data_IF_953912772863
#
_entry.id   IF_953912772863
#
_cell.length_a   1.000
_cell.length_b   1.000
_cell.length_c   1.000
_cell.angle_alpha   90.00
_cell.angle_beta   90.00
_cell.angle_gamma   90.00
#
_symmetry.space_group_name_H-M   'P 1'
#
loop_
_entity.id
_entity.type
_entity.pdbx_description
1 polymer ?
#
# COMPACT_ATOMS: atom_id res chain seq x y z
N UNK A 1 7.61 -9.16 -24.21
CA UNK A 1 7.46 -8.75 -22.84
C UNK A 1 6.10 -9.09 -22.42
N UNK A 2 5.24 -9.07 -23.57
CA UNK A 2 3.43 -8.67 -22.49
C UNK A 2 3.08 -10.55 -22.03
N UNK A 3 3.70 -11.54 -23.14
CA UNK A 3 3.86 -12.85 -22.89
C UNK A 3 3.99 -13.46 -21.22
N UNK A 4 4.62 -12.30 -20.41
CA UNK A 4 4.93 -12.77 -19.11
C UNK A 4 3.70 -12.85 -17.88
N UNK A 5 2.90 -11.91 -18.76
CA UNK A 5 1.09 -11.62 -18.04
C UNK A 5 0.79 -13.08 -17.93
N UNK A 6 1.09 -13.91 -19.01
CA UNK A 6 0.41 -15.47 -19.22
C UNK A 6 0.94 -15.97 -17.54
N UNK A 7 1.80 -15.52 -16.98
CA UNK A 7 2.03 -16.01 -15.83
C UNK A 7 0.85 -15.43 -14.80
N UNK A 8 0.12 -16.44 -13.78
CA UNK A 8 -0.94 -15.78 -13.52
C UNK A 8 -0.90 -14.93 -11.78
N UNK A 9 0.41 -14.98 -11.44
CA UNK A 9 0.63 -13.85 -10.34
C UNK A 9 1.35 -12.72 -11.24
N UNK A 10 1.57 -12.50 -11.85
CA UNK A 10 2.55 -11.43 -12.63
C UNK A 10 1.41 -10.48 -13.41
N UNK A 11 -0.39 -11.12 -13.61
CA UNK A 11 -1.15 -10.77 -14.29
C UNK A 11 -1.54 -9.91 -12.83
N UNK A 12 -1.57 -10.79 -11.79
CA UNK A 12 -2.05 -10.03 -10.49
C UNK A 12 -1.67 -9.40 -10.33
N UNK A 13 -0.54 -8.79 -10.08
CA UNK A 13 0.24 -7.66 -9.95
C UNK A 13 0.26 -6.86 -11.26
N UNK A 14 0.23 -6.76 -12.61
CA UNK A 14 -0.13 -6.02 -12.94
C UNK A 14 -1.55 -5.70 -13.35
N UNK A 15 -2.65 -6.28 -12.96
CA UNK A 15 -3.98 -5.81 -12.12
C UNK A 15 -3.78 -4.50 -10.82
N UNK A 16 -2.76 -5.20 -9.75
CA UNK A 16 -2.49 -3.94 -8.89
C UNK A 16 -1.87 -2.81 -8.83
N UNK A 17 -1.20 -2.96 -10.19
CA UNK A 17 -0.32 -1.46 -10.57
C UNK A 17 -1.33 -0.91 -11.82
N UNK A 18 -2.35 -1.53 -12.07
CA UNK A 18 -3.65 -0.50 -12.73
C UNK A 18 -4.45 -0.03 -11.70
N UNK A 19 -4.88 -0.88 -10.59
CA UNK A 19 -5.71 -0.30 -9.89
C UNK A 19 -5.05 1.04 -8.94
N UNK A 20 -3.96 1.07 -8.63
CA UNK A 20 -3.05 2.00 -8.02
C UNK A 20 -2.90 3.31 -8.84
N UNK A 21 -3.13 3.00 -10.52
CA UNK A 21 -2.63 4.33 -11.78
C UNK A 21 -4.27 4.92 -10.97
N UNK A 22 -5.37 4.21 -11.37
CA UNK A 22 -7.13 4.49 -10.89
C UNK A 22 -7.11 5.30 -9.44
N UNK A 23 -6.27 4.51 -8.31
CA UNK A 23 -6.07 4.97 -7.13
C UNK A 23 -5.49 6.37 -6.80
N UNK A 24 -4.39 6.39 -7.73
CA UNK A 24 -3.91 7.90 -7.92
C UNK A 24 -4.76 9.06 -8.96
N UNK A 25 -5.39 8.98 -10.06
CA UNK A 25 -6.30 9.84 -10.60
C UNK A 25 -7.29 10.40 -9.69
N UNK A 26 -7.78 9.32 -9.12
CA UNK A 26 -8.97 9.71 -8.43
C UNK A 26 -8.27 10.60 -7.13
N UNK A 27 -7.17 10.42 -6.47
CA UNK A 27 -6.65 11.15 -5.91
C UNK A 27 -6.44 12.55 -5.90
N UNK A 28 -5.95 12.85 -7.03
CA UNK A 28 -5.39 13.95 -7.59
C UNK A 28 -6.83 14.66 -8.10
N UNK A 29 -7.50 13.88 -8.15
CA UNK A 29 -9.19 14.63 -8.61
C UNK A 29 -9.86 15.00 -7.09
N UNK A 30 -9.08 14.71 -5.93
CA UNK A 30 -9.65 15.15 -4.66
C UNK A 30 -10.68 14.02 -3.93
N UNK A 31 -11.08 13.06 -4.56
CA UNK A 31 -11.99 11.95 -4.66
C UNK A 31 -11.31 11.02 -3.66
N UNK A 32 -10.64 11.26 -2.80
CA UNK A 32 -9.37 10.60 -1.90
C UNK A 32 -10.22 9.00 -1.12
N UNK A 33 -11.48 9.42 -0.85
CA UNK A 33 -12.39 8.01 -0.10
C UNK A 33 -12.24 6.92 -0.87
N UNK A 34 -12.71 7.18 -2.42
CA UNK A 34 -12.78 6.73 -3.57
C UNK A 34 -11.80 5.99 -3.64
N UNK A 35 -10.54 6.85 -4.30
CA UNK A 35 -8.96 6.63 -3.95
C UNK A 35 -8.11 5.56 -3.23
N UNK A 36 -8.90 5.80 -1.93
CA UNK A 36 -8.44 5.11 -0.58
C UNK A 36 -8.73 3.64 -0.85
N UNK A 37 -10.25 3.47 -0.86
CA UNK A 37 -11.05 2.32 -1.31
C UNK A 37 -10.39 1.42 -2.75
N UNK A 38 -10.27 1.93 -3.61
CA UNK A 38 -9.24 1.11 -4.89
C UNK A 38 -7.83 1.16 -4.13
N UNK A 39 -7.28 1.53 -3.59
CA UNK A 39 -5.89 1.15 -3.59
C UNK A 39 -5.55 0.12 -2.11
N UNK A 40 -6.76 -0.19 -1.25
CA UNK A 40 -6.87 -1.25 -0.94
C UNK A 40 -7.30 -2.52 -1.66
N UNK A 41 -8.12 -2.69 -2.83
CA UNK A 41 -7.87 -3.24 -3.52
C UNK A 41 -6.39 -3.87 -4.46
N UNK A 42 -5.58 -2.52 -4.99
CA UNK A 42 -4.47 -2.80 -5.38
C UNK A 42 -3.53 -3.58 -4.03
N UNK A 43 -3.72 -3.43 -2.81
CA UNK A 43 -2.54 -3.79 -2.02
C UNK A 43 -3.45 -5.61 -1.69
N UNK A 44 -4.83 -5.71 -1.63
CA UNK A 44 -5.16 -7.57 -2.05
C UNK A 44 -4.25 -7.97 -3.20
N UNK A 45 -4.62 -7.21 -4.07
CA UNK A 45 -3.59 -8.13 -5.58
C UNK A 45 -2.34 -8.76 -5.20
N UNK A 46 -1.35 -7.40 -4.50
CA UNK A 46 0.00 -7.66 -4.14
C UNK A 46 -0.40 -9.10 -3.35
N UNK A 47 -0.80 -9.42 -2.13
CA UNK A 47 -1.34 -10.05 -1.26
C UNK A 47 -1.74 -11.45 -1.50
N UNK A 48 -2.70 -11.62 -3.00
CA UNK A 48 -3.26 -12.82 -3.90
C UNK A 48 -1.97 -13.04 -4.70
N UNK A 49 -1.22 -12.13 -4.92
CA UNK A 49 -0.18 -12.62 -6.16
C UNK A 49 0.92 -13.53 -5.44
N UNK A 50 1.18 -13.12 -4.23
CA UNK A 50 2.38 -14.08 -3.65
C UNK A 50 1.86 -15.85 -3.70
N UNK A 51 0.56 -15.37 -3.19
CA UNK A 51 -0.51 -16.39 -2.78
C UNK A 51 -0.63 -17.53 -4.05
N UNK A 52 -1.08 -17.12 -4.85
CA UNK A 52 -1.00 -17.94 -6.43
C UNK A 52 0.96 -18.31 -6.83
N UNK A 53 1.56 -17.16 -6.53
CA UNK A 53 3.10 -17.57 -6.93
C UNK A 53 3.31 -19.14 -6.37
N UNK A 54 2.92 -18.77 -4.85
CA UNK A 54 3.52 -19.69 -4.44
C UNK A 54 2.65 -21.08 -4.59
N UNK A 55 1.83 -21.11 -5.09
CA UNK A 55 0.93 -22.05 -5.54
C UNK A 55 1.32 -23.31 -6.87
N UNK A 56 1.88 -22.43 -7.96
CA UNK A 56 2.51 -22.56 -9.03
C UNK A 56 3.63 -24.23 -9.52
N UNK A 57 3.29 -24.99 -9.69
CA UNK A 57 4.08 -26.09 -9.77
C UNK A 57 4.83 -25.81 -10.98
N UNK A 58 6.02 -25.75 -11.31
CA UNK A 58 6.67 -25.63 -12.83
C UNK A 58 6.94 -24.36 -13.29
N UNK A 59 6.95 -23.17 -12.36
CA UNK A 59 6.96 -21.33 -12.41
C UNK A 59 8.17 -21.52 -13.57
N UNK A 60 8.27 -20.97 -14.42
CA UNK A 60 9.34 -20.51 -15.20
C UNK A 60 9.95 -19.47 -14.37
N UNK A 61 11.57 -20.01 -14.29
CA UNK A 61 12.35 -18.91 -13.69
C UNK A 61 12.69 -17.45 -14.24
N UNK A 62 12.50 -17.39 -15.44
CA UNK A 62 12.50 -15.85 -15.87
C UNK A 62 11.21 -15.14 -15.17
N UNK A 63 10.08 -16.10 -15.74
CA UNK A 63 8.78 -15.35 -15.17
C UNK A 63 8.36 -15.04 -13.56
N UNK A 64 9.32 -15.86 -12.78
CA UNK A 64 9.50 -15.71 -11.30
C UNK A 64 10.01 -14.58 -11.07
N UNK A 65 11.12 -14.24 -11.55
CA UNK A 65 12.13 -13.11 -11.23
C UNK A 65 11.77 -11.82 -11.58
N UNK A 66 11.04 -12.08 -13.22
CA UNK A 66 10.12 -10.88 -13.61
C UNK A 66 8.71 -10.50 -12.41
N UNK A 67 8.56 -11.61 -12.14
CA UNK A 67 7.11 -11.35 -10.81
C UNK A 67 7.64 -10.44 -9.58
N UNK A 68 8.67 -11.12 -9.36
CA UNK A 68 9.60 -10.13 -7.57
C UNK A 68 9.85 -8.73 -8.18
N UNK A 69 10.34 -8.46 -9.43
CA UNK A 69 10.70 -7.10 -9.65
C UNK A 69 9.31 -5.97 -10.43
N UNK A 70 8.04 -6.78 -10.81
CA UNK A 70 7.09 -6.47 -10.53
C UNK A 70 6.32 -5.68 -9.32
N UNK A 71 6.09 -6.69 -8.59
CA UNK A 71 5.78 -6.74 -7.20
C UNK A 71 6.59 -5.84 -6.53
N UNK A 72 7.87 -4.96 -6.90
CA UNK A 72 8.29 -4.31 -6.15
C UNK A 72 8.20 -2.85 -6.46
N UNK A 73 7.62 -2.95 -7.92
CA UNK A 73 7.30 -2.02 -8.70
C UNK A 73 5.96 -1.39 -7.77
N UNK A 74 4.71 -2.21 -7.83
CA UNK A 74 3.70 -2.64 -7.42
C UNK A 74 3.67 -1.96 -6.00
N UNK A 75 4.17 -2.47 -5.30
CA UNK A 75 4.53 -1.83 -3.79
C UNK A 75 4.94 -0.51 -3.62
N UNK A 76 5.69 0.24 -4.47
CA UNK A 76 6.25 1.18 -4.37
C UNK A 76 4.94 2.25 -4.57
N UNK A 77 4.47 1.70 -5.85
CA UNK A 77 3.63 2.60 -6.06
C UNK A 77 2.28 2.76 -4.86
N UNK A 78 1.72 1.34 -4.74
CA UNK A 78 0.69 1.92 -3.90
C UNK A 78 0.50 1.96 -2.14
N UNK A 79 1.65 1.38 -2.35
CA UNK A 79 2.49 1.63 -0.30
C UNK A 79 3.37 2.87 -0.39
N UNK A 80 4.12 3.75 -1.37
CA UNK A 80 4.71 4.89 -0.94
C UNK A 80 4.22 5.81 -1.52
N UNK A 81 4.11 6.01 -3.38
CA UNK A 81 3.55 6.73 -3.42
C UNK A 81 2.11 7.38 -3.70
N UNK A 82 1.34 6.64 -3.68
CA UNK A 82 0.11 6.82 -3.43
C UNK A 82 -0.19 7.60 -1.66
N UNK A 83 0.23 6.84 -0.93
CA UNK A 83 0.33 7.70 0.56
C UNK A 83 0.49 9.24 0.41
N UNK A 84 1.86 8.76 -0.22
CA UNK A 84 2.23 10.10 -0.75
C UNK A 84 1.18 11.66 -0.89
N UNK A 85 0.76 11.37 -2.22
CA UNK A 85 -0.33 11.73 -2.65
C UNK A 85 -1.21 12.31 -1.90
N UNK A 86 -1.98 10.92 -1.35
CA UNK A 86 -2.85 11.43 -0.34
C UNK A 86 -2.54 12.12 0.82
N UNK A 87 -1.77 12.38 1.49
CA UNK A 87 -1.40 12.76 2.86
C UNK A 87 -1.20 14.00 2.31
N UNK A 88 -0.46 14.55 0.95
CA UNK A 88 -0.93 16.01 0.71
C UNK A 88 -2.51 16.59 -0.35
N UNK A 89 -3.38 15.49 -0.51
CA UNK A 89 -4.60 16.40 -0.88
C UNK A 89 -5.50 16.28 0.46
N UNK A 90 -4.75 15.46 1.84
CA UNK A 90 -6.28 15.58 2.79
C UNK A 90 -5.59 16.43 3.53
N UNK A 91 -4.09 17.12 3.61
CA UNK A 91 -3.48 18.11 4.63
C UNK A 91 -2.90 19.40 3.54
N UNK A 92 -3.11 19.27 2.78
CA UNK A 92 -2.93 20.82 1.62
C UNK A 92 -0.98 20.57 1.56
N UNK A 93 -0.55 21.42 0.35
CA UNK A 93 0.31 21.11 -0.68
C UNK A 93 1.36 22.23 0.42
N UNK A 94 1.44 21.77 1.82
CA UNK A 94 2.46 22.53 2.80
C UNK A 94 3.70 21.84 3.10
N UNK A 95 4.99 22.73 3.31
CA UNK A 95 6.34 22.49 3.09
C UNK A 95 6.61 21.54 3.88
N UNK A 96 6.25 20.96 4.81
CA UNK A 96 5.93 20.12 5.93
C UNK A 96 5.09 18.67 5.27
N UNK A 97 3.73 18.97 4.60
CA UNK A 97 3.16 17.85 3.79
C UNK A 97 4.16 16.81 2.50
N UNK A 98 4.72 18.26 1.81
CA UNK A 98 5.93 17.61 1.11
C UNK A 98 7.01 17.17 1.57
N UNK A 99 7.35 17.67 2.68
CA UNK A 99 9.24 16.76 3.37
C UNK A 99 8.37 15.74 3.59
N UNK A 100 7.58 15.66 4.40
CA UNK A 100 7.04 14.15 4.62
C UNK A 100 6.58 13.09 3.26
N UNK A 101 5.67 14.06 2.62
CA UNK A 101 5.38 12.90 1.21
C UNK A 101 6.50 12.27 0.55
N UNK A 102 7.93 13.14 0.54
CA UNK A 102 9.22 12.67 -0.30
C UNK A 102 9.78 11.76 0.75
N UNK A 103 9.41 12.01 1.97
CA UNK A 103 10.46 11.25 3.33
C UNK A 103 9.63 9.93 2.96
N UNK A 104 8.03 9.42 2.74
CA UNK A 104 7.55 8.38 2.70
C UNK A 104 7.87 7.80 1.18
N UNK A 105 8.20 8.31 0.15
CA UNK A 105 9.21 7.78 -1.30
C UNK A 105 10.44 7.20 -0.48
N UNK A 106 11.20 7.95 -0.01
CA UNK A 106 12.51 7.58 0.43
C UNK A 106 12.80 6.61 1.12
N UNK A 107 11.64 6.12 2.30
CA UNK A 107 12.07 5.48 3.48
C UNK A 107 11.13 3.53 2.44
N UNK A 108 10.28 4.57 1.52
CA UNK A 108 9.63 2.70 0.93
C UNK A 108 10.67 2.38 -0.31
N UNK A 109 11.28 3.24 -0.91
CA UNK A 109 12.28 2.80 -1.46
C UNK A 109 13.20 2.07 -1.22
N UNK A 110 14.04 2.65 -0.38
CA UNK A 110 15.26 2.45 0.32
C UNK A 110 14.84 0.58 1.19
N UNK A 111 13.58 0.80 1.93
CA UNK A 111 12.95 -0.37 2.25
C UNK A 111 12.59 -1.72 1.58
N UNK A 112 12.15 -1.29 0.43
CA UNK A 112 12.07 -2.13 -0.87
C UNK A 112 13.56 -2.80 -1.90
N UNK A 113 14.55 -1.21 -1.81
CA UNK A 113 15.72 -1.91 -2.24
C UNK A 113 16.41 -3.07 -0.92
N UNK A 114 16.78 -3.06 -0.29
CA UNK A 114 16.74 -3.65 1.42
C UNK A 114 16.15 -4.84 1.23
N UNK A 115 14.83 -4.84 1.32
CA UNK A 115 14.26 -6.12 1.55
C UNK A 115 14.56 -7.14 -0.26
N UNK A 116 14.32 -6.38 -1.30
CA UNK A 116 14.80 -7.06 -2.43
C UNK A 116 16.11 -8.05 -2.75
N UNK A 117 16.95 -7.06 -1.64
CA UNK A 117 18.34 -7.91 -1.30
C UNK A 117 18.54 -9.06 -0.18
N UNK A 118 18.09 -8.31 0.88
CA UNK A 118 18.37 -9.21 1.94
C UNK A 118 17.31 -10.28 2.63
N UNK A 119 15.78 -9.56 1.88
CA UNK A 119 14.77 -10.57 2.10
C UNK A 119 14.18 -10.51 3.29
N UNK A 120 13.39 -11.60 3.50
CA UNK A 120 12.99 -12.21 4.99
C UNK A 120 13.97 -12.71 5.74
N UNK A 121 14.35 -13.01 7.47
CA UNK A 121 14.90 -13.43 8.00
C UNK A 121 14.66 -14.67 8.21
N UNK A 122 15.53 -15.78 8.49
CA UNK A 122 15.39 -16.98 9.00
C UNK A 122 13.99 -17.32 9.60
N UNK A 123 14.22 -16.43 10.58
CA UNK A 123 13.00 -16.45 11.75
C UNK A 123 11.45 -16.05 10.93
N UNK A 124 11.75 -15.80 9.67
CA UNK A 124 10.34 -15.14 8.97
C UNK A 124 9.96 -13.61 9.47
N UNK A 125 11.29 -12.38 9.92
CA UNK A 125 10.53 -11.27 10.01
C UNK A 125 11.14 -10.47 9.27
N UNK A 126 10.26 -9.64 8.66
CA UNK A 126 11.06 -8.36 8.38
C UNK A 126 11.60 -7.19 9.25
N UNK A 127 12.53 -6.75 8.33
CA UNK A 127 13.31 -5.17 9.04
C UNK A 127 12.54 -4.04 8.88
N UNK A 128 12.32 -3.30 9.47
CA UNK A 128 11.15 -2.46 8.98
C UNK A 128 9.90 -2.38 8.96
N UNK A 129 8.97 -1.58 9.21
CA UNK A 129 7.63 -1.94 8.91
C UNK A 129 7.29 -2.33 7.63
N UNK A 130 6.48 -2.93 6.80
CA UNK A 130 5.73 -3.06 5.69
C UNK A 130 5.21 -2.15 5.12
N UNK A 131 5.79 -1.65 3.78
CA UNK A 131 4.40 -0.68 3.35
C UNK A 131 3.56 -1.03 2.98
N UNK A 132 2.46 -2.04 2.83
CA UNK A 132 1.37 -2.78 3.13
C UNK A 132 1.00 -2.33 4.08
N UNK A 133 1.40 -1.79 4.94
CA UNK A 133 0.55 -1.17 6.56
C UNK A 133 -0.21 0.70 6.14
N UNK A 134 0.75 1.06 5.02
CA UNK A 134 0.13 2.56 4.81
C UNK A 134 -0.97 2.74 4.24
N UNK A 135 -1.56 2.13 3.39
CA UNK A 135 -3.44 2.23 3.29
C UNK A 135 -3.95 1.72 3.93
N UNK A 136 -4.14 0.46 4.46
CA UNK A 136 -4.64 0.62 5.99
C UNK A 136 -4.89 1.50 6.82
N UNK A 137 -3.98 2.00 6.78
CA UNK A 137 -3.36 3.00 8.33
C UNK A 137 -4.87 4.43 7.50
N UNK A 138 -4.42 4.61 5.96
CA UNK A 138 -5.09 5.73 5.79
C UNK A 138 -6.65 5.59 5.61
N UNK A 139 -6.66 3.85 5.15
CA UNK A 139 -8.44 3.81 5.29
C UNK A 139 -8.99 4.39 6.69
N UNK A 140 -8.45 3.89 7.75
CA UNK A 140 -8.92 3.87 9.26
C UNK A 140 -8.51 5.20 9.52
N UNK A 141 -7.99 6.23 9.04
CA UNK A 141 -7.77 7.81 9.47
C UNK A 141 -8.96 8.24 8.73
N UNK A 142 -8.91 8.01 7.52
CA UNK A 142 -10.81 8.52 6.50
C UNK A 142 -11.81 7.75 7.36
N UNK A 143 -11.71 6.59 7.75
CA UNK A 143 -13.23 6.54 8.55
C UNK A 143 -13.73 6.93 9.72
N UNK A 144 -12.62 7.21 10.12
CA UNK A 144 -12.72 8.02 11.75
C UNK A 144 -12.66 9.72 11.48
N UNK A 145 -12.15 10.36 10.09
CA UNK A 145 -12.19 11.52 9.68
C UNK A 145 -13.24 12.64 10.35
N UNK A 146 -14.90 11.95 10.10
CA UNK A 146 -16.17 12.47 10.78
C UNK A 146 -16.16 12.73 11.83
N UNK A 147 -15.97 11.94 12.80
CA UNK A 147 -15.56 12.16 14.59
C UNK A 147 -14.91 13.33 14.98
N UNK A 148 -13.78 13.59 13.95
CA UNK A 148 -12.69 14.43 14.47
C UNK A 148 -12.94 16.13 13.93
N UNK A 149 -12.53 17.19 14.49
CA UNK A 149 -12.40 18.21 13.67
C UNK A 149 -11.11 18.83 13.65
N UNK A 150 -11.23 19.47 12.05
CA UNK A 150 -10.22 19.42 10.75
C UNK A 150 -8.37 19.44 11.79
N UNK A 151 -8.52 20.16 12.83
CA UNK A 151 -6.92 20.35 13.27
C UNK A 151 -6.53 19.16 13.79
N UNK A 152 -7.62 18.53 14.72
CA UNK A 152 -7.43 17.32 15.17
C UNK A 152 -6.73 15.98 13.66
N UNK A 153 -7.71 16.42 12.80
CA UNK A 153 -7.75 15.10 11.95
C UNK A 153 -6.49 15.17 11.17
N UNK A 154 -5.61 16.67 11.23
CA UNK A 154 -4.55 17.19 10.29
C UNK A 154 -3.65 16.28 11.19
N UNK A 155 -3.02 16.56 12.26
CA UNK A 155 -2.04 16.26 13.29
C UNK A 155 -2.09 14.96 13.27
N UNK A 156 -3.44 14.17 13.19
CA UNK A 156 -3.31 12.57 13.79
C UNK A 156 -3.00 11.98 12.03
N UNK A 157 -3.19 12.66 11.22
CA UNK A 157 -2.62 12.25 9.68
C UNK A 157 -1.01 12.74 9.28
N UNK A 158 -0.61 13.79 9.87
CA UNK A 158 0.64 14.28 9.46
C UNK A 158 1.62 13.46 10.85
N UNK A 159 0.91 12.74 12.30
CA UNK A 159 2.39 12.44 12.68
C UNK A 159 2.23 10.84 12.95
N UNK A 160 0.88 10.42 12.11
CA UNK A 160 0.69 9.02 11.80
C UNK A 160 1.80 8.73 10.96
N UNK A 161 2.10 9.43 9.66
CA UNK A 161 2.75 9.10 8.61
C UNK A 161 4.38 9.66 8.53
N UNK A 162 4.68 10.71 9.44
CA UNK A 162 5.66 10.85 10.12
C UNK A 162 6.58 9.25 10.76
N UNK A 163 5.29 8.76 11.30
CA UNK A 163 5.95 7.60 12.36
C UNK A 163 6.65 6.43 11.25
N UNK A 164 5.19 6.47 10.19
CA UNK A 164 5.73 5.55 9.63
C UNK A 164 6.79 5.34 8.72
N UNK A 165 7.09 6.50 7.92
CA UNK A 165 8.25 6.73 7.20
C UNK A 165 9.64 6.73 8.17
N UNK A 166 9.83 6.94 9.41
CA UNK A 166 10.85 6.23 10.14
C UNK A 166 10.42 4.80 10.42
N UNK A 167 9.37 3.88 11.02
CA UNK A 167 9.01 3.07 10.71
C UNK A 167 9.77 1.75 10.15
N UNK A 168 9.13 2.63 8.41
CA UNK A 168 9.82 1.57 7.50
C UNK A 168 11.19 1.36 7.11
N UNK A 169 12.35 2.22 8.03
CA UNK A 169 13.35 2.09 7.72
C UNK A 169 14.45 1.91 9.19
N UNK A 170 13.50 1.61 10.17
CA UNK A 170 13.54 1.36 11.42
C UNK A 170 14.23 -0.59 11.30
N UNK A 171 15.47 -0.61 12.20
CA UNK A 171 15.57 -1.73 12.64
C UNK A 171 14.50 -2.78 12.94
N UNK A 172 13.45 -2.24 13.53
CA UNK A 172 12.11 -2.95 14.12
C UNK A 172 12.43 -4.20 13.16
N UNK A 173 11.79 -5.12 14.07
CA UNK A 173 11.99 -6.79 13.59
C UNK A 173 9.87 -7.13 13.22
N UNK A 174 9.36 -7.21 12.33
CA UNK A 174 7.78 -7.18 12.33
C UNK A 174 7.95 -9.00 11.83
N UNK A 175 6.67 -9.65 12.38
CA UNK A 175 6.77 -11.21 12.21
C UNK A 175 5.95 -11.03 10.58
N UNK A 176 6.05 -12.00 9.87
CA UNK A 176 5.52 -12.27 8.79
C UNK A 176 3.95 -12.57 8.62
N UNK A 177 2.90 -12.00 8.00
CA UNK A 177 1.65 -12.11 8.31
C UNK A 177 1.24 -13.48 8.24
N UNK A 178 -0.02 -13.98 9.24
CA UNK A 178 -0.44 -15.17 9.58
C UNK A 178 -1.29 -15.55 8.87
N UNK A 179 -1.81 -16.84 8.37
CA UNK A 179 -3.36 -17.04 7.77
C UNK A 179 -4.05 -16.11 8.48
N UNK A 180 -4.45 -15.82 9.78
CA UNK A 180 -5.67 -14.87 10.46
C UNK A 180 -5.64 -13.99 9.80
N UNK A 181 -3.96 -13.09 9.88
CA UNK A 181 -3.73 -11.89 10.06
C UNK A 181 -4.66 -11.67 7.93
N UNK A 182 -3.70 -12.30 7.43
CA UNK A 182 -4.10 -12.22 5.96
C UNK A 182 -5.91 -12.24 5.58
N UNK A 183 -6.57 -13.18 6.48
CA UNK A 183 -7.95 -13.12 6.76
C UNK A 183 -8.13 -11.37 7.15
N UNK A 184 -7.93 -11.36 8.44
CA UNK A 184 -8.20 -9.92 8.82
C UNK A 184 -8.22 -9.11 7.88
N UNK A 185 -7.04 -8.85 7.48
CA UNK A 185 -6.97 -7.42 6.46
C UNK A 185 -7.73 -7.40 4.89
N UNK A 186 -7.90 -8.72 4.71
CA UNK A 186 -8.82 -8.88 3.25
C UNK A 186 -10.23 -8.46 4.03
N UNK A 187 -10.75 -9.27 4.89
CA UNK A 187 -12.08 -8.64 5.47
C UNK A 187 -12.10 -6.98 6.05
N UNK A 188 -11.39 -6.63 6.55
CA UNK A 188 -10.95 -5.01 6.91
C UNK A 188 -11.24 -4.44 5.43
N UNK A 189 -10.57 -4.54 4.63
CA UNK A 189 -10.27 -4.09 3.26
C UNK A 189 -11.28 -4.01 2.26
N UNK A 190 -12.20 -4.83 2.20
CA UNK A 190 -13.95 -4.95 1.53
C UNK A 190 -14.22 -4.11 2.38
N UNK A 191 -14.51 -4.34 3.85
CA UNK A 191 -15.50 -3.52 4.57
C UNK A 191 -15.22 -2.29 4.48
N UNK A 192 -14.10 -1.94 4.60
CA UNK A 192 -13.49 -0.65 4.49
C UNK A 192 -13.86 0.19 3.36
N UNK A 193 -13.37 -0.20 1.96
CA UNK A 193 -13.43 -0.16 0.80
C UNK A 193 -15.38 -0.19 0.51
N UNK A 194 -15.70 -0.70 0.81
CA UNK A 194 -17.63 -0.36 0.59
C UNK A 194 -17.90 0.61 1.34
N UNK A 195 -17.50 1.03 2.75
CA UNK A 195 -17.86 2.30 3.49
C UNK A 195 -17.39 3.18 2.63
N UNK A 196 -16.62 3.52 2.29
CA UNK A 196 -15.60 4.44 1.75
C UNK A 196 -15.97 4.88 0.41
N UNK A 197 -16.74 4.03 -0.50
CA UNK A 197 -16.93 4.29 -1.39
C UNK A 197 -18.41 4.71 -1.52
N UNK A 198 -19.32 4.23 -0.87
CA UNK A 198 -20.69 4.51 -0.08
C UNK A 198 -20.71 6.06 0.66
N UNK A 199 -19.78 6.46 1.57
CA UNK A 199 -19.27 7.74 1.81
C UNK A 199 -19.59 8.44 0.15
N UNK A 200 -18.51 8.41 -0.28
CA UNK A 200 -17.66 9.03 -1.34
C UNK A 200 -18.94 9.44 -2.31
N UNK A 201 -20.02 8.34 -2.24
CA UNK A 201 -21.28 8.61 -3.19
C UNK A 201 -22.43 9.50 -2.82
N UNK A 202 -22.51 9.44 -1.34
CA UNK A 202 -23.49 9.78 -0.59
C UNK A 202 -23.43 11.49 -0.53
N UNK A 203 -21.91 11.78 -0.79
CA UNK A 203 -21.68 13.10 -0.41
C UNK A 203 -20.69 14.26 -1.49
N UNK A 204 -21.12 13.02 -2.73
CA UNK A 204 -20.56 13.76 -4.20
C UNK A 204 -21.24 14.40 -4.63
#
# INVERSE_FOLDING_TARGET
>A
MLKYLLDPANAITASGIALSGIALSLAMEGRVELAVAIALWAMLADHLDGVVAGRIRNRSGLAARMGKSLDGFSDLIYGAVFPSIALLQLNGVTTLSVALGTGLLLAGALRLSYFGIVGLSADRYFTGLPLSYDVPLLAVLLLIKPLLEQPLFSGLLVSSFAALAVLHVSSIRVPAPTRSMYIAILLFSVAASAALSVRAMSFG
#
